data_IF_392092910323
#
_entry.id   IF_392092910323
#
_cell.length_a   1.000
_cell.length_b   1.000
_cell.length_c   1.000
_cell.angle_alpha   90.00
_cell.angle_beta   90.00
_cell.angle_gamma   90.00
#
_symmetry.space_group_name_H-M   'P 1'
#
loop_
_entity.id
_entity.type
_entity.pdbx_description
1 polymer ?
#
# COMPACT_ATOMS: atom_id res chain seq x y z
N UNK A 1 19.98 -3.75 -25.40
CA UNK A 1 19.90 -3.64 -23.97
C UNK A 1 20.69 -2.72 -23.29
N UNK A 2 21.30 -2.00 -22.63
CA UNK A 2 22.25 -1.47 -21.67
C UNK A 2 21.71 -1.18 -20.49
N UNK A 3 22.18 -1.74 -19.61
CA UNK A 3 22.16 -1.49 -17.84
C UNK A 3 22.03 -0.27 -17.80
N UNK A 4 22.59 0.67 -18.22
CA UNK A 4 22.01 2.19 -17.62
C UNK A 4 20.44 2.96 -18.40
N UNK A 5 19.95 2.55 -19.53
CA UNK A 5 18.82 2.89 -20.05
C UNK A 5 17.69 2.18 -18.98
N UNK A 6 17.99 1.25 -18.42
CA UNK A 6 17.26 0.56 -17.39
C UNK A 6 17.15 0.95 -16.27
N UNK A 7 17.93 1.98 -15.76
CA UNK A 7 18.49 2.43 -14.69
C UNK A 7 17.74 3.74 -14.26
N UNK A 8 17.53 4.82 -15.43
CA UNK A 8 17.35 6.03 -16.12
C UNK A 8 15.53 6.26 -16.12
N UNK A 9 14.93 4.89 -16.60
CA UNK A 9 13.81 4.59 -16.38
C UNK A 9 13.08 4.23 -15.09
N UNK A 10 13.94 2.89 -14.63
CA UNK A 10 13.50 3.15 -12.97
C UNK A 10 13.49 5.00 -12.57
N UNK A 11 14.93 5.33 -12.36
CA UNK A 11 14.62 6.57 -11.80
C UNK A 11 13.54 7.53 -11.99
N UNK A 12 13.50 7.84 -13.58
CA UNK A 12 11.85 8.76 -13.93
C UNK A 12 10.81 7.77 -13.55
N UNK A 13 10.54 6.62 -12.95
CA UNK A 13 9.25 5.83 -12.27
C UNK A 13 9.43 6.38 -10.92
N UNK A 14 10.65 6.55 -10.39
CA UNK A 14 10.86 6.75 -9.36
C UNK A 14 10.84 8.68 -9.05
N UNK A 15 10.83 8.98 -9.80
CA UNK A 15 9.92 10.82 -9.85
C UNK A 15 9.22 10.92 -8.81
N UNK A 16 9.03 11.29 -7.70
CA UNK A 16 7.76 11.77 -6.98
C UNK A 16 6.92 12.74 -7.66
N UNK A 17 6.02 12.36 -8.62
CA UNK A 17 4.71 13.25 -8.70
C UNK A 17 4.28 13.18 -7.19
N UNK A 18 3.24 14.68 -7.58
CA UNK A 18 2.49 14.27 -6.02
C UNK A 18 1.32 13.36 -6.22
N UNK A 19 1.38 12.55 -4.94
CA UNK A 19 0.53 11.46 -4.33
C UNK A 19 -0.38 11.46 -5.33
N UNK A 20 -1.14 10.74 -5.76
CA UNK A 20 -2.56 10.33 -6.47
C UNK A 20 -3.76 10.68 -5.87
N UNK A 21 -4.63 11.90 -6.32
CA UNK A 21 -5.47 12.61 -6.00
C UNK A 21 -5.98 12.17 -5.35
N UNK A 22 -6.65 12.51 -4.16
CA UNK A 22 -8.21 12.56 -3.03
C UNK A 22 -8.56 11.44 -3.11
N UNK A 23 -8.52 10.36 -2.74
CA UNK A 23 -9.34 9.03 -2.60
C UNK A 23 -11.01 9.17 -2.21
N UNK A 24 -12.11 9.00 -2.48
CA UNK A 24 -13.23 8.68 -1.70
C UNK A 24 -13.08 8.28 -0.53
N UNK A 25 -14.20 8.55 0.34
CA UNK A 25 -14.06 8.33 1.59
C UNK A 25 -14.35 7.25 2.15
N UNK A 26 -14.99 6.59 1.42
CA UNK A 26 -15.24 4.68 1.10
C UNK A 26 -14.17 4.11 0.94
N UNK A 27 -12.99 4.49 -0.10
CA UNK A 27 -12.20 3.75 -0.48
C UNK A 27 -10.63 4.01 0.58
N UNK A 28 -11.06 5.18 1.10
CA UNK A 28 -10.06 5.37 2.43
C UNK A 28 -10.10 4.91 3.66
N UNK A 29 -11.52 4.57 3.89
CA UNK A 29 -11.68 3.17 5.07
C UNK A 29 -11.62 2.14 5.01
N UNK A 30 -11.51 1.67 3.67
CA UNK A 30 -11.19 0.53 3.04
C UNK A 30 -9.58 -0.27 3.17
N UNK A 31 -8.48 1.12 2.85
CA UNK A 31 -7.62 1.63 3.40
C UNK A 31 -7.18 1.23 5.14
N UNK A 32 -8.12 1.95 5.48
CA UNK A 32 -8.01 2.21 6.98
C UNK A 32 -8.00 0.80 8.03
N UNK A 33 -9.23 0.20 7.42
CA UNK A 33 -9.05 -1.18 7.81
C UNK A 33 -8.11 -2.14 7.83
N UNK A 34 -7.82 -2.50 6.56
CA UNK A 34 -6.70 -2.64 6.32
C UNK A 34 -5.53 -2.67 6.88
N UNK A 35 -5.32 -1.26 7.14
CA UNK A 35 -4.10 -1.07 7.65
C UNK A 35 -4.02 -1.40 9.20
N UNK A 36 -4.70 -0.81 9.92
CA UNK A 36 -5.33 -1.51 11.24
C UNK A 36 -5.37 -3.19 11.20
N UNK A 37 -5.82 -3.88 10.68
CA UNK A 37 -6.17 -5.25 10.35
C UNK A 37 -4.33 -6.17 10.45
N UNK A 38 -3.86 -5.36 9.72
CA UNK A 38 -2.01 -5.33 9.35
C UNK A 38 -1.43 -5.55 10.80
N UNK A 39 -1.91 -3.80 11.31
CA UNK A 39 -1.02 -3.74 12.57
C UNK A 39 -1.29 -4.06 13.89
N UNK A 40 -2.33 -4.49 14.50
CA UNK A 40 -3.23 -5.46 15.49
C UNK A 40 -2.75 -6.76 15.16
N UNK A 41 -2.04 -7.40 14.14
CA UNK A 41 -1.42 -8.50 14.10
C UNK A 41 -0.04 -8.47 14.15
N UNK A 42 0.54 -6.90 14.63
CA UNK A 42 1.98 -7.31 14.74
C UNK A 42 3.03 -7.47 13.41
N UNK A 43 2.39 -6.89 12.11
CA UNK A 43 2.95 -7.52 11.05
C UNK A 43 2.71 -5.67 9.96
N UNK A 44 3.23 -4.50 10.90
CA UNK A 44 3.60 -3.46 10.47
C UNK A 44 4.82 -3.63 9.43
N UNK A 45 5.70 -3.91 10.85
CA UNK A 45 7.14 -3.49 9.90
C UNK A 45 7.37 -4.80 8.78
N UNK A 46 7.17 -6.19 8.44
CA UNK A 46 7.20 -6.76 7.13
C UNK A 46 6.29 -6.61 6.48
N UNK A 47 5.10 -6.10 6.81
CA UNK A 47 4.40 -5.26 5.63
C UNK A 47 4.91 -4.32 5.17
N UNK A 48 5.15 -3.02 5.53
CA UNK A 48 5.85 -1.90 5.01
C UNK A 48 7.35 -1.85 4.47
N UNK A 49 7.72 -3.36 4.61
CA UNK A 49 9.32 -3.39 4.16
C UNK A 49 8.63 -4.30 2.52
N UNK A 50 7.54 -4.98 2.47
CA UNK A 50 6.94 -5.86 1.58
C UNK A 50 7.02 -4.41 0.41
N UNK A 51 6.00 -3.57 1.06
CA UNK A 51 5.20 -2.39 0.13
C UNK A 51 6.15 -1.25 -0.02
N UNK A 52 7.11 -1.21 0.61
CA UNK A 52 8.04 -0.22 0.11
C UNK A 52 8.93 -0.85 -1.15
N UNK A 53 9.02 -2.31 -1.03
CA UNK A 53 10.12 -2.93 -2.03
C UNK A 53 8.93 -3.01 -3.22
N UNK A 54 8.24 -2.77 -3.23
CA UNK A 54 6.81 -3.26 -4.28
C UNK A 54 6.52 -2.05 -5.06
N UNK A 55 6.29 -0.91 -4.26
CA UNK A 55 5.79 0.62 -4.81
C UNK A 55 6.15 1.34 -5.80
N UNK A 56 7.77 0.62 -6.19
CA UNK A 56 8.45 1.38 -7.56
C UNK A 56 7.62 -0.01 -8.58
N UNK A 57 7.45 -0.80 -8.28
CA UNK A 57 7.08 -1.85 -9.49
C UNK A 57 5.86 -1.54 -10.31
N UNK A 58 4.69 -0.38 -10.11
CA UNK A 58 3.88 0.30 -10.63
C UNK A 58 2.54 -0.58 -11.14
N UNK A 59 2.47 -1.92 -11.10
CA UNK A 59 1.96 -3.35 -11.89
C UNK A 59 2.09 -4.22 -10.97
N UNK A 60 2.73 -4.36 -9.78
CA UNK A 60 3.05 -5.04 -9.01
C UNK A 60 1.95 -5.08 -7.56
N UNK A 61 0.90 -3.58 -7.94
CA UNK A 61 0.38 -2.88 -6.33
C UNK A 61 -0.83 -4.39 -6.48
N UNK A 62 -1.36 -4.72 -7.68
CA UNK A 62 -2.22 -5.88 -7.74
C UNK A 62 -1.78 -6.95 -6.84
N UNK A 63 -0.81 -7.64 -7.08
CA UNK A 63 -0.09 -9.00 -6.23
C UNK A 63 0.39 -8.44 -5.18
N UNK A 64 0.44 -7.60 -4.50
CA UNK A 64 1.04 -7.06 -3.09
C UNK A 64 -0.93 -7.58 -2.36
N UNK A 65 -1.56 -7.84 -2.89
CA UNK A 65 -2.95 -8.63 -2.61
C UNK A 65 -2.79 -9.78 -2.25
N UNK A 66 -1.63 -10.39 -3.01
CA UNK A 66 -1.64 -11.70 -2.63
C UNK A 66 -0.61 -12.15 -1.75
N UNK A 67 0.03 -11.08 -1.14
CA UNK A 67 0.80 -11.28 -0.07
C UNK A 67 0.03 -10.86 1.11
N UNK A 68 -1.45 -9.77 1.13
CA UNK A 68 -2.37 -9.42 2.14
C UNK A 68 -3.48 -10.18 2.14
N UNK A 69 -3.59 -11.63 1.33
CA UNK A 69 -4.19 -12.54 1.46
C UNK A 69 -4.87 -12.63 2.77
N UNK A 70 -4.42 -13.37 3.56
CA UNK A 70 -4.64 -13.64 5.12
C UNK A 70 -5.32 -12.78 6.03
N UNK A 71 -5.10 -11.37 5.39
CA UNK A 71 -5.70 -9.98 5.89
C UNK A 71 -7.24 -9.91 5.42
N UNK A 72 -6.77 -9.83 4.00
CA UNK A 72 -8.35 -9.43 3.05
C UNK A 72 -9.49 -10.66 3.02
N UNK A 73 -9.44 -12.24 2.92
CA UNK A 73 -10.27 -12.91 2.68
C UNK A 73 -10.74 -13.43 3.79
N UNK A 74 -10.76 -12.53 5.53
CA UNK A 74 -11.14 -12.81 6.58
C UNK A 74 -11.67 -11.83 7.14
N UNK A 75 -11.46 -10.32 6.39
CA UNK A 75 -12.10 -9.28 6.70
C UNK A 75 -12.71 -8.50 5.77
N UNK A 76 -12.81 -8.76 4.24
CA UNK A 76 -13.62 -8.23 3.65
C UNK A 76 -13.93 -8.55 2.38
N UNK A 77 -15.54 -8.74 2.02
CA UNK A 77 -15.76 -9.05 0.92
C UNK A 77 -15.33 -8.81 -0.56
N UNK A 78 -15.74 -10.18 -1.58
CA UNK A 78 -14.95 -10.28 -2.52
C UNK A 78 -14.68 -8.49 -3.61
N UNK A 79 -15.92 -8.00 -3.74
CA UNK A 79 -16.29 -6.81 -4.08
C UNK A 79 -15.26 -5.61 -3.44
N UNK A 80 -15.47 -5.81 -1.86
CA UNK A 80 -13.84 -4.90 -1.26
C UNK A 80 -12.52 -5.62 -1.94
N UNK A 81 -12.47 -6.84 -1.80
CA UNK A 81 -11.05 -7.14 -2.34
C UNK A 81 -10.86 -6.49 -3.98
N UNK A 82 -11.33 -6.60 -4.39
CA UNK A 82 -11.58 -5.75 -5.93
C UNK A 82 -11.01 -4.41 -5.74
N UNK A 83 -11.87 -3.95 -5.06
CA UNK A 83 -11.71 -2.07 -4.75
C UNK A 83 -10.42 -2.12 -4.04
N UNK A 84 -9.85 -2.89 -3.34
CA UNK A 84 -8.72 -2.55 -2.75
C UNK A 84 -7.51 -2.85 -3.82
N UNK A 85 -7.77 -3.52 -5.18
CA UNK A 85 -6.98 -3.90 -5.71
C UNK A 85 -7.00 -2.68 -6.53
N UNK A 86 -7.84 -2.39 -7.28
CA UNK A 86 -8.10 -1.05 -7.91
C UNK A 86 -7.45 0.07 -7.30
N UNK A 87 -7.66 -0.03 -5.81
CA UNK A 87 -7.00 1.36 -4.97
C UNK A 87 -5.37 1.29 -5.24
N UNK A 88 -5.03 0.25 -5.07
CA UNK A 88 -3.31 -0.55 -4.92
C UNK A 88 -2.56 -0.18 -6.76
N UNK A 89 -3.39 -0.44 -7.46
CA UNK A 89 -2.85 -0.58 -8.93
C UNK A 89 -3.01 1.51 -9.20
N UNK A 90 -3.49 2.14 -8.50
CA UNK A 90 -3.43 3.57 -8.74
C UNK A 90 -1.76 3.82 -8.43
N UNK A 91 -1.33 5.37 -8.88
CA UNK A 91 0.15 5.19 -9.08
C UNK A 91 -0.36 6.02 -7.12
N UNK A 92 0.68 5.61 -6.66
CA UNK A 92 1.03 5.62 -4.90
C UNK A 92 0.30 5.20 -4.22
N UNK A 93 -0.76 4.16 -4.66
CA UNK A 93 -1.24 3.56 -4.03
C UNK A 93 -1.10 2.72 -2.53
N UNK A 94 -0.34 1.70 -3.03
CA UNK A 94 1.03 0.77 -2.24
C UNK A 94 1.58 1.58 -1.55
N UNK A 95 1.88 2.63 -1.67
CA UNK A 95 2.46 3.99 -0.57
C UNK A 95 1.66 4.35 0.33
N UNK A 96 0.63 4.70 -0.10
CA UNK A 96 -0.37 5.05 0.62
C UNK A 96 -0.87 4.12 1.54
N UNK A 97 -1.13 2.97 1.13
CA UNK A 97 -1.35 1.60 1.91
C UNK A 97 0.06 1.90 3.42
N UNK A 98 0.99 1.76 2.80
CA UNK A 98 2.51 1.81 3.71
C UNK A 98 2.06 2.67 5.07
N UNK A 99 1.92 3.61 4.54
CA UNK A 99 1.86 5.01 5.64
C UNK A 99 1.20 4.81 6.24
N UNK A 100 -0.56 4.26 5.97
CA UNK A 100 -1.02 4.19 7.11
C UNK A 100 -0.94 2.95 7.68
N UNK A 101 -0.59 1.65 7.56
CA UNK A 101 0.36 0.57 8.25
C UNK A 101 1.07 1.19 9.38
N UNK A 102 1.97 1.81 8.89
CA UNK A 102 2.76 2.82 9.49
C UNK A 102 2.02 3.86 10.89
N UNK A 103 1.44 4.13 10.28
CA UNK A 103 0.28 5.38 11.37
C UNK A 103 -0.68 4.97 11.80
N UNK A 104 -1.18 2.80 11.75
CA UNK A 104 -1.61 2.38 13.05
C UNK A 104 -1.09 1.56 13.53
N UNK A 105 0.17 1.39 13.25
CA UNK A 105 1.26 0.62 14.43
C UNK A 105 1.99 1.71 15.32
N UNK A 106 1.71 2.85 15.23
CA UNK A 106 2.36 3.92 16.03
C UNK A 106 1.39 3.65 17.42
N UNK A 107 2.00 3.71 18.72
CA UNK A 107 1.57 3.93 19.86
C UNK A 107 0.70 5.28 19.69
N UNK A 108 -0.62 5.57 20.64
CA UNK A 108 -1.23 7.05 20.39
C UNK A 108 -0.35 7.82 21.30
N UNK A 109 -0.35 9.16 20.16
CA UNK A 109 0.88 9.90 21.21
C UNK A 109 0.51 10.45 22.29
N UNK A 110 0.97 10.28 23.80
CA UNK A 110 0.88 10.38 24.79
C UNK A 110 1.00 11.70 24.82
N UNK A 111 -0.15 12.21 25.08
CA UNK A 111 -0.23 13.95 25.14
C UNK A 111 0.37 14.11 27.07
N UNK A 112 1.32 14.34 27.16
CA UNK A 112 1.35 14.64 28.42
C UNK A 112 0.60 15.65 28.95
#
# INVERSE_FOLDING_TARGET
>A
MTLSGLRSRLAHAFAVEPEGGTLPAEEEALLDRLADAVARRGMASPAGLFLDASAPLGFLGAQALHFLRPFTTALFSAEEVDRLAAILERRGGVSRLARKIEEASRPPARTA
#
